data_IF_701776198099
#
_entry.id   IF_701776198099
#
_cell.length_a   1.000
_cell.length_b   1.000
_cell.length_c   1.000
_cell.angle_alpha   90.00
_cell.angle_beta   90.00
_cell.angle_gamma   90.00
#
_symmetry.space_group_name_H-M   'P 1'
#
loop_
_entity.id
_entity.type
_entity.pdbx_description
1 polymer ?
#
# COMPACT_ATOMS: atom_id res chain seq x y z
N UNK A 1 25.80 14.64 25.76
CA UNK A 1 25.90 13.49 24.58
C UNK A 1 24.61 12.63 24.60
N UNK A 2 23.90 12.03 23.49
CA UNK A 2 23.77 10.96 23.10
C UNK A 2 23.55 9.93 23.74
N UNK A 3 22.03 8.98 23.78
CA UNK A 3 21.08 8.90 22.57
C UNK A 3 19.38 8.76 23.64
N UNK A 4 18.55 8.73 23.08
CA UNK A 4 17.65 8.38 23.58
C UNK A 4 17.30 6.57 23.08
N UNK A 5 17.15 5.90 23.89
CA UNK A 5 16.16 4.25 23.92
C UNK A 5 14.92 4.30 24.29
N UNK A 6 13.94 4.68 23.66
CA UNK A 6 12.42 4.91 23.57
C UNK A 6 12.05 2.96 22.92
N UNK A 7 13.25 2.46 23.13
CA UNK A 7 13.04 0.72 22.21
C UNK A 7 12.49 -0.10 23.69
N UNK A 8 13.04 0.31 24.64
CA UNK A 8 13.04 -0.75 25.84
C UNK A 8 12.00 -0.50 26.84
N UNK A 9 10.67 0.73 26.53
CA UNK A 9 9.47 0.75 26.96
C UNK A 9 8.23 0.14 26.63
N UNK A 10 8.38 -0.70 25.33
CA UNK A 10 7.15 -1.06 24.75
C UNK A 10 7.07 -2.01 25.28
N UNK A 11 7.82 -3.24 25.77
CA UNK A 11 7.84 -4.46 26.17
C UNK A 11 7.07 -4.68 27.09
N UNK A 12 7.22 -4.17 28.02
CA UNK A 12 6.93 -4.04 29.56
C UNK A 12 5.47 -3.58 30.05
N UNK A 13 4.53 -3.21 29.02
CA UNK A 13 3.24 -2.74 29.15
C UNK A 13 2.08 -3.90 28.75
N UNK A 14 2.34 -5.41 28.27
CA UNK A 14 1.89 -6.42 27.83
C UNK A 14 1.75 -7.34 29.07
N UNK A 15 2.67 -7.11 29.98
CA UNK A 15 1.98 -8.54 30.78
C UNK A 15 1.45 -8.03 32.47
N UNK A 16 0.44 -6.63 32.47
CA UNK A 16 -0.27 -6.24 33.61
C UNK A 16 -1.69 -6.25 32.91
N UNK A 17 -2.12 -6.37 31.69
CA UNK A 17 -3.99 -6.25 31.61
C UNK A 17 -4.44 -7.04 31.75
N UNK A 18 -4.29 -7.69 32.57
CA UNK A 18 -5.63 -8.75 33.12
C UNK A 18 -7.26 -7.83 32.68
N UNK A 19 -7.28 -7.16 32.65
CA UNK A 19 -8.29 -6.26 32.49
C UNK A 19 -8.60 -5.39 31.19
N UNK A 20 -8.49 -6.08 29.77
CA UNK A 20 -9.02 -5.42 28.44
C UNK A 20 -10.30 -5.84 28.00
N UNK A 21 -11.03 -4.59 28.63
CA UNK A 21 -12.21 -4.50 27.94
C UNK A 21 -12.84 -5.12 26.90
N UNK A 22 -13.79 -6.03 26.86
CA UNK A 22 -14.11 -6.34 25.50
C UNK A 22 -14.76 -5.78 24.21
N UNK A 23 -14.77 -4.67 24.35
CA UNK A 23 -14.60 -3.55 23.79
C UNK A 23 -13.31 -3.05 22.83
N UNK A 24 -13.14 -3.16 23.57
CA UNK A 24 -11.06 -3.05 23.52
C UNK A 24 -10.78 -4.03 22.37
N UNK A 25 -11.10 -5.47 22.62
CA UNK A 25 -10.28 -6.43 21.52
C UNK A 25 -10.97 -5.88 20.22
N UNK A 26 -12.24 -5.52 20.27
CA UNK A 26 -12.80 -5.47 19.10
C UNK A 26 -12.66 -3.86 18.24
N UNK A 27 -12.07 -3.11 18.57
CA UNK A 27 -10.76 -1.90 18.50
C UNK A 27 -9.89 -2.80 17.94
N UNK A 28 -9.21 -3.36 18.07
CA UNK A 28 -7.96 -3.89 18.04
C UNK A 28 -7.87 -4.88 16.95
N UNK A 29 -8.76 -5.98 17.08
CA UNK A 29 -9.59 -6.15 15.89
C UNK A 29 -10.05 -6.07 14.79
N UNK A 30 -10.91 -4.48 14.67
CA UNK A 30 -11.17 -4.05 13.88
C UNK A 30 -10.40 -3.43 13.30
N UNK A 31 -9.52 -2.70 13.79
CA UNK A 31 -7.90 -2.32 13.24
C UNK A 31 -7.56 -2.81 12.46
N UNK A 32 -6.94 -4.11 12.82
CA UNK A 32 -6.57 -4.79 11.90
C UNK A 32 -7.51 -5.19 10.47
N UNK A 33 -8.90 -5.16 10.92
CA UNK A 33 -9.41 -5.86 10.11
C UNK A 33 -10.02 -4.42 8.60
N UNK A 34 -9.84 -3.35 9.65
CA UNK A 34 -9.49 -1.95 8.65
C UNK A 34 -8.06 -2.00 7.75
N UNK A 35 -7.30 -2.51 8.27
CA UNK A 35 -6.02 -2.37 7.87
C UNK A 35 -5.68 -3.17 6.80
N UNK A 36 -6.40 -5.22 6.84
CA UNK A 36 -6.36 -5.89 6.42
C UNK A 36 -7.65 -5.35 5.20
N UNK A 37 -7.97 -4.69 4.87
CA UNK A 37 -9.62 -4.36 3.66
C UNK A 37 -8.77 -3.03 3.21
N UNK A 38 -7.45 -1.66 3.86
CA UNK A 38 -7.32 -0.83 2.85
C UNK A 38 -6.29 -1.48 1.95
N UNK A 39 -5.43 -2.85 2.29
CA UNK A 39 -4.74 -3.01 1.56
C UNK A 39 -4.99 -4.25 0.68
N UNK A 40 -6.27 -4.77 1.07
CA UNK A 40 -6.79 -5.48 -0.03
C UNK A 40 -7.72 -5.06 -1.23
N UNK A 41 -7.98 -3.23 -0.81
CA UNK A 41 -8.70 -2.64 -1.39
C UNK A 41 -8.48 -2.41 -3.01
N UNK A 42 -6.62 -2.70 -3.18
CA UNK A 42 -6.12 -1.96 -4.62
C UNK A 42 -5.53 -3.38 -5.19
N UNK A 43 -5.60 -4.57 -4.46
CA UNK A 43 -5.48 -5.80 -5.40
C UNK A 43 -6.58 -6.15 -6.61
N UNK A 44 -5.96 -6.25 -7.69
CA UNK A 44 -6.57 -6.43 -8.58
C UNK A 44 -7.34 -5.57 -9.35
N UNK A 45 -7.26 -3.65 -8.70
CA UNK A 45 -8.18 -3.16 -9.79
C UNK A 45 -7.13 -2.80 -11.05
N UNK A 46 -8.12 -2.21 -11.91
CA UNK A 46 -7.80 -1.47 -13.35
C UNK A 46 -7.57 0.13 -13.04
N UNK A 47 -6.63 0.66 -13.79
CA UNK A 47 -6.39 1.99 -13.76
C UNK A 47 -6.14 2.30 -15.61
N UNK A 48 -6.52 3.54 -15.59
CA UNK A 48 -6.39 4.21 -16.85
C UNK A 48 -5.35 5.04 -17.05
N UNK A 49 -4.50 5.24 -17.47
CA UNK A 49 -3.15 6.39 -17.72
C UNK A 49 -3.62 7.44 -18.01
N UNK A 50 -3.30 8.14 -17.44
CA UNK A 50 -3.66 9.83 -17.80
C UNK A 50 -2.69 10.65 -18.83
N UNK A 51 -0.94 10.39 -18.71
CA UNK A 51 0.09 10.69 -19.28
C UNK A 51 0.71 9.45 -19.67
N UNK A 52 1.79 9.92 -20.72
CA UNK A 52 2.65 8.71 -21.25
C UNK A 52 4.24 8.77 -20.10
N UNK A 53 4.64 7.56 -20.42
CA UNK A 53 5.41 7.31 -19.51
C UNK A 53 6.26 6.55 -20.11
N UNK A 54 7.65 6.95 -19.91
CA UNK A 54 8.69 6.78 -20.78
C UNK A 54 9.53 6.34 -19.50
N UNK A 55 10.23 5.06 -19.41
CA UNK A 55 10.68 4.46 -17.78
C UNK A 55 12.01 5.14 -17.70
N UNK A 56 12.44 5.59 -16.99
CA UNK A 56 13.51 6.25 -16.64
C UNK A 56 14.41 4.85 -16.14
N UNK A 57 13.75 3.92 -15.32
CA UNK A 57 14.62 2.34 -15.33
C UNK A 57 13.62 1.10 -15.78
N UNK A 58 14.81 0.59 -15.66
CA UNK A 58 14.27 -1.20 -16.41
C UNK A 58 12.95 -1.55 -14.91
N UNK A 59 12.59 -1.13 -13.94
CA UNK A 59 11.81 -1.33 -13.07
C UNK A 59 9.91 -0.87 -13.33
N UNK A 60 10.24 0.55 -14.32
CA UNK A 60 9.04 1.30 -14.75
C UNK A 60 8.22 0.55 -15.97
N UNK A 61 7.16 1.05 -15.75
CA UNK A 61 6.42 0.81 -16.58
C UNK A 61 5.99 1.81 -18.35
N UNK A 62 6.44 1.54 -19.56
CA UNK A 62 6.51 2.43 -20.33
C UNK A 62 5.35 2.23 -20.66
N UNK A 63 4.12 3.40 -20.77
CA UNK A 63 2.79 2.85 -21.40
C UNK A 63 2.54 4.95 -22.50
N UNK A 64 1.27 4.60 -22.75
CA UNK A 64 0.60 5.75 -23.30
C UNK A 64 -0.64 6.22 -22.43
N UNK A 65 -0.59 7.77 -22.94
CA UNK A 65 -2.53 7.93 -22.43
C UNK A 65 -3.79 7.30 -22.59
N UNK A 66 -4.51 6.89 -22.21
CA UNK A 66 -5.87 6.25 -22.01
C UNK A 66 -5.66 4.71 -22.44
N UNK A 67 -4.65 4.06 -21.90
CA UNK A 67 -4.19 2.66 -21.92
C UNK A 67 -4.73 2.34 -20.18
N UNK A 68 -5.41 1.09 -20.51
CA UNK A 68 -5.71 -0.08 -19.12
C UNK A 68 -4.70 -0.82 -18.47
N UNK A 69 -4.32 -0.14 -17.53
CA UNK A 69 -3.40 -1.15 -16.18
C UNK A 69 -4.19 -2.80 -15.88
N UNK A 70 -3.60 -3.21 -15.21
CA UNK A 70 -4.64 -4.49 -14.87
C UNK A 70 -3.61 -5.21 -13.87
N UNK A 71 -4.15 -5.83 -12.86
CA UNK A 71 -3.69 -6.41 -11.81
C UNK A 71 -2.76 -5.21 -10.89
N UNK A 72 -3.49 -4.07 -10.90
CA UNK A 72 -2.79 -2.52 -9.77
C UNK A 72 -2.74 -3.04 -8.56
N UNK A 73 -1.52 -3.04 -7.23
CA UNK A 73 -1.81 -2.75 -6.42
C UNK A 73 -0.35 -2.02 -5.51
N UNK A 74 -0.53 -1.54 -4.66
CA UNK A 74 0.20 -0.42 -3.85
C UNK A 74 1.78 -0.54 -3.99
N UNK A 75 2.79 0.09 -4.54
CA UNK A 75 4.10 -0.66 -4.51
C UNK A 75 4.60 -0.78 -2.87
N UNK A 76 6.23 -0.61 -2.44
CA UNK A 76 6.48 -0.97 -1.33
C UNK A 76 7.36 0.79 -1.06
N UNK A 77 6.73 1.60 -2.37
CA UNK A 77 7.87 2.59 -2.53
C UNK A 77 6.29 3.63 -2.65
N UNK A 78 6.52 4.56 -1.27
CA UNK A 78 5.56 5.60 -1.54
C UNK A 78 5.25 6.29 -2.81
N UNK A 79 4.01 6.54 -3.28
CA UNK A 79 3.84 7.57 -4.48
C UNK A 79 3.65 6.05 -5.68
N UNK A 80 4.18 5.03 -5.57
CA UNK A 80 4.15 4.08 -6.74
C UNK A 80 3.38 3.21 -6.61
N UNK A 81 2.49 2.83 -7.85
CA UNK A 81 1.74 1.67 -7.77
C UNK A 81 2.63 0.42 -8.52
N UNK A 82 2.45 -0.60 -8.51
CA UNK A 82 3.04 -2.10 -9.26
C UNK A 82 1.23 -2.34 -10.69
N UNK A 83 1.90 -2.84 -11.36
CA UNK A 83 0.36 -3.20 -12.27
C UNK A 83 1.39 -3.78 -13.32
N UNK A 84 0.07 -4.55 -14.55
CA UNK A 84 0.06 -5.16 -15.47
C UNK A 84 -0.07 -4.63 -16.47
N UNK A 85 0.89 -4.72 -18.12
CA UNK A 85 0.27 -3.84 -19.02
C UNK A 85 0.93 -4.74 -19.81
N UNK A 86 0.43 -5.56 -20.96
CA UNK A 86 0.56 -5.97 -22.15
C UNK A 86 1.73 -7.37 -21.85
N UNK A 87 1.32 -8.00 -20.46
CA UNK A 87 2.29 -9.15 -20.32
C UNK A 87 3.54 -8.57 -19.52
N UNK A 88 3.81 -7.41 -19.40
CA UNK A 88 4.95 -6.93 -18.77
C UNK A 88 4.57 -6.20 -17.23
N UNK A 89 4.66 -6.50 -16.09
CA UNK A 89 4.71 -6.17 -14.62
C UNK A 89 5.87 -4.73 -14.32
N UNK A 90 5.72 -3.80 -14.09
CA UNK A 90 6.61 -2.52 -13.38
C UNK A 90 5.88 -1.62 -12.68
N UNK A 91 6.89 -0.58 -12.49
CA UNK A 91 6.13 0.63 -11.60
C UNK A 91 5.22 1.30 -12.31
N UNK A 92 4.24 1.90 -11.53
CA UNK A 92 3.28 2.88 -12.31
C UNK A 92 3.29 4.31 -10.95
N UNK A 93 3.79 5.59 -11.88
CA UNK A 93 3.18 6.74 -10.86
C UNK A 93 2.01 6.98 -10.68
N UNK A 94 1.52 6.65 -9.07
CA UNK A 94 0.43 7.10 -9.10
C UNK A 94 -0.32 8.70 -9.48
N UNK A 95 0.10 9.50 -9.51
CA UNK A 95 -0.63 10.52 -10.23
C UNK A 95 -0.43 10.67 -11.66
N UNK A 96 -0.28 9.21 -12.24
CA UNK A 96 -0.16 9.09 -13.96
C UNK A 96 -1.15 8.09 -14.28
N UNK A 97 -2.62 7.82 -13.72
CA UNK A 97 -3.31 6.88 -13.88
C UNK A 97 -4.62 7.65 -12.55
N UNK A 98 -5.46 6.91 -13.22
CA UNK A 98 -7.18 7.09 -12.33
C UNK A 98 -7.79 6.04 -12.36
N UNK A 99 -8.37 5.43 -11.24
CA UNK A 99 -9.06 4.20 -10.80
C UNK A 99 -10.37 4.27 -11.89
N UNK A 100 -10.20 3.07 -12.35
CA UNK A 100 -11.20 2.34 -13.43
C UNK A 100 -12.46 1.78 -11.92
N UNK A 101 -13.83 1.82 -12.15
CA UNK A 101 -15.16 1.39 -11.46
C UNK A 101 -15.20 0.02 -11.70
#
# INVERSE_FOLDING_TARGET
MYTTSLEHRVFETCMLSEYLNPQECAVHSAYRIELINRQRQLVGRRVKTLYACTPDHESELSFQPGQIITNVYESKEEGWLVGTLNGKTGLIPCNYVEPLP
#
